data_IF_703876053486
#
_entry.id   IF_703876053486
#
_cell.length_a   1.000
_cell.length_b   1.000
_cell.length_c   1.000
_cell.angle_alpha   90.00
_cell.angle_beta   90.00
_cell.angle_gamma   90.00
#
_symmetry.space_group_name_H-M   'P 1'
#
loop_
_entity.id
_entity.type
_entity.pdbx_description
1 polymer ?
#
# COMPACT_ATOMS: atom_id res chain seq x y z
N UNK A 1 13.88 10.67 0.66
CA UNK A 1 12.67 10.33 0.86
C UNK A 1 11.67 10.33 0.31
N UNK A 2 10.71 8.75 -0.07
CA UNK A 2 9.57 8.28 -0.88
C UNK A 2 8.78 8.57 0.41
N UNK A 3 7.38 8.77 -0.39
CA UNK A 3 6.78 8.66 0.61
C UNK A 3 5.15 7.83 -0.14
N UNK A 4 4.54 7.21 0.30
CA UNK A 4 3.35 5.98 -0.25
C UNK A 4 2.60 6.33 0.47
N UNK A 5 1.14 6.49 -0.13
CA UNK A 5 -0.21 5.90 0.48
C UNK A 5 -0.51 4.62 0.11
N UNK A 6 -0.72 3.96 0.95
CA UNK A 6 -1.27 2.44 0.77
C UNK A 6 -2.69 2.09 1.19
N UNK A 7 -3.92 2.29 0.09
CA UNK A 7 -5.33 2.21 0.56
C UNK A 7 -5.87 0.53 -0.04
N UNK A 8 -6.41 0.19 1.04
CA UNK A 8 -6.89 -1.20 1.12
C UNK A 8 -8.39 -0.57 0.61
N UNK A 9 -8.93 -1.69 -0.07
CA UNK A 9 -10.15 -1.98 -0.49
C UNK A 9 -10.91 -3.07 -0.18
N UNK A 10 -12.24 -3.11 0.53
CA UNK A 10 -13.03 -4.11 0.39
C UNK A 10 -14.07 -3.43 1.73
N UNK A 11 -14.87 -4.30 2.70
CA UNK A 11 -16.05 -3.91 3.43
C UNK A 11 -15.19 -3.41 4.85
N UNK A 12 -15.82 -2.22 5.72
CA UNK A 12 -15.26 -1.48 6.03
C UNK A 12 -15.02 -2.45 7.22
N UNK A 13 -16.00 -3.58 8.02
CA UNK A 13 -15.16 -4.16 8.91
C UNK A 13 -14.17 -5.05 8.74
N UNK A 14 -14.03 -5.05 7.67
CA UNK A 14 -12.65 -6.16 7.44
C UNK A 14 -11.61 -5.41 7.05
N UNK A 15 -11.55 -4.46 6.35
CA UNK A 15 -10.31 -3.84 6.07
C UNK A 15 -9.89 -3.06 7.25
N UNK A 16 -10.03 -2.64 8.29
CA UNK A 16 -9.81 -2.28 9.61
C UNK A 16 -9.07 -3.00 10.31
N UNK A 17 -9.43 -4.24 10.61
CA UNK A 17 -8.39 -5.26 11.33
C UNK A 17 -7.14 -5.17 10.71
N UNK A 18 -7.65 -5.62 8.99
CA UNK A 18 -6.53 -5.76 8.02
C UNK A 18 -5.84 -4.67 7.69
N UNK A 19 -5.67 -3.42 8.34
CA UNK A 19 -5.29 -2.27 7.48
C UNK A 19 -4.06 -2.25 9.35
N UNK A 20 -4.48 -2.44 10.22
CA UNK A 20 -3.27 -2.67 11.08
C UNK A 20 -2.45 -3.79 11.33
N UNK A 21 -3.05 -5.09 11.04
CA UNK A 21 -2.03 -5.95 10.48
C UNK A 21 -1.12 -5.73 9.45
N UNK A 22 -1.26 -5.52 8.98
CA UNK A 22 -0.48 -4.83 7.32
C UNK A 22 0.61 -3.71 7.91
N UNK A 23 -0.26 -2.47 8.73
CA UNK A 23 0.84 -1.52 9.52
C UNK A 23 1.93 -1.89 10.25
N UNK A 24 1.77 -3.24 11.16
CA UNK A 24 2.73 -4.29 12.07
C UNK A 24 3.45 -4.86 11.62
N UNK A 25 3.33 -5.47 9.90
CA UNK A 25 3.70 -5.69 9.05
C UNK A 25 4.98 -4.79 8.36
N UNK A 26 4.50 -3.42 7.94
CA UNK A 26 5.20 -2.61 7.70
C UNK A 26 6.22 -2.19 8.77
N UNK A 27 5.80 -2.12 9.94
CA UNK A 27 6.73 -1.35 10.55
C UNK A 27 7.69 -2.15 11.19
N UNK A 28 7.94 -3.85 11.05
CA UNK A 28 9.13 -4.57 10.64
C UNK A 28 9.95 -4.25 9.52
N UNK A 29 9.67 -3.77 8.55
CA UNK A 29 10.64 -3.43 7.27
C UNK A 29 11.63 -2.47 7.63
N UNK A 30 11.96 -1.84 8.25
CA UNK A 30 13.08 -1.16 8.92
C UNK A 30 12.27 0.34 8.01
N UNK A 31 11.21 0.89 7.96
CA UNK A 31 10.51 2.19 7.42
C UNK A 31 10.76 2.78 8.13
N UNK A 32 11.04 4.21 8.01
CA UNK A 32 10.72 5.25 8.55
C UNK A 32 9.71 5.69 9.41
N UNK A 33 8.75 5.37 9.03
CA UNK A 33 7.49 5.71 9.60
C UNK A 33 5.86 4.68 8.72
N UNK A 34 4.99 4.26 9.34
CA UNK A 34 3.94 3.65 8.98
C UNK A 34 2.59 4.59 9.69
N UNK A 35 1.85 5.09 9.44
CA UNK A 35 1.20 6.10 9.95
C UNK A 35 -0.27 5.74 9.30
N UNK A 36 -1.59 5.71 9.85
CA UNK A 36 -2.99 5.73 9.16
C UNK A 36 -2.74 7.40 8.94
N UNK A 37 -3.53 7.40 7.72
CA UNK A 37 -4.29 8.48 7.52
C UNK A 37 -5.12 9.04 8.14
N UNK A 38 -4.63 10.33 8.78
CA UNK A 38 -6.15 11.62 9.26
C UNK A 38 -6.82 12.03 8.70
N UNK A 39 -7.99 11.82 8.95
CA UNK A 39 -8.83 12.36 8.15
C UNK A 39 -9.82 11.56 6.70
N UNK A 40 -10.22 12.36 6.15
CA UNK A 40 -11.29 11.86 5.01
C UNK A 40 -10.24 11.23 4.06
N UNK A 41 -10.40 10.51 3.06
CA UNK A 41 -9.91 9.11 2.36
C UNK A 41 -9.13 10.12 1.56
N UNK A 42 -7.69 9.66 0.60
CA UNK A 42 -7.43 10.61 -0.37
C UNK A 42 -8.00 11.00 -1.45
N UNK A 43 -8.10 12.34 -2.12
CA UNK A 43 -8.93 12.68 -3.27
C UNK A 43 -8.45 11.34 -4.64
N UNK A 44 -9.83 10.88 -4.45
CA UNK A 44 -9.89 9.77 -5.91
C UNK A 44 -9.94 8.65 -4.96
N UNK A 45 -10.26 8.12 -4.06
CA UNK A 45 -10.55 6.81 -3.40
C UNK A 45 -11.35 6.46 -3.58
N UNK A 46 -12.33 5.88 -4.77
CA UNK A 46 -13.59 5.49 -4.90
C UNK A 46 -13.88 4.21 -3.97
N UNK A 47 -14.81 4.17 -3.33
CA UNK A 47 -15.21 2.83 -2.47
C UNK A 47 -14.45 2.62 -1.07
N UNK A 48 -13.82 3.62 -0.36
CA UNK A 48 -13.49 3.67 1.04
C UNK A 48 -14.81 4.52 1.62
N UNK A 49 -15.33 3.90 2.62
CA UNK A 49 -16.21 4.39 3.80
C UNK A 49 -15.24 5.51 4.80
N UNK A 50 -15.87 6.55 4.71
CA UNK A 50 -14.85 7.73 5.40
C UNK A 50 -14.40 7.00 6.99
N UNK A 51 -15.38 6.26 7.74
CA UNK A 51 -15.89 5.77 9.23
C UNK A 51 -14.63 5.08 9.33
N UNK A 52 -13.90 4.22 8.22
CA UNK A 52 -13.05 3.22 8.11
C UNK A 52 -11.07 3.67 8.01
N UNK A 53 -10.30 2.59 9.01
CA UNK A 53 -9.25 2.34 8.38
C UNK A 53 -8.55 1.79 7.29
N UNK A 54 -8.77 2.63 6.19
CA UNK A 54 -8.08 1.68 5.05
C UNK A 54 -6.82 2.41 4.18
N UNK A 55 -6.16 3.39 5.07
CA UNK A 55 -4.77 4.34 4.18
C UNK A 55 -4.19 4.62 5.19
N UNK A 56 -3.02 3.37 4.62
CA UNK A 56 -1.36 3.92 5.32
C UNK A 56 -0.64 4.63 4.76
N UNK A 57 0.08 5.50 5.15
CA UNK A 57 1.22 7.00 4.72
C UNK A 57 2.39 5.85 5.21
N UNK A 58 3.37 5.37 4.25
CA UNK A 58 4.84 5.11 4.51
C UNK A 58 5.82 5.71 3.70
N UNK A 59 6.77 6.27 4.96
CA UNK A 59 8.18 7.08 4.72
C UNK A 59 8.88 5.81 4.51
N UNK A 60 9.83 6.45 3.48
CA UNK A 60 11.22 5.39 3.00
C UNK A 60 12.11 6.15 2.67
N UNK A 61 13.28 5.62 3.26
CA UNK A 61 14.80 6.27 3.32
C UNK A 61 15.66 5.80 1.94
N UNK A 62 15.32 4.43 1.32
CA UNK A 62 16.33 3.74 0.95
C UNK A 62 15.84 2.66 0.22
N UNK A 63 16.52 2.91 -1.05
CA UNK A 63 16.16 1.26 -2.33
C UNK A 63 15.68 0.12 -1.85
N UNK A 64 16.19 -0.81 -1.19
CA UNK A 64 16.36 -1.75 0.04
C UNK A 64 15.06 -1.92 0.17
N UNK A 65 14.59 -0.82 0.71
CA UNK A 65 13.10 -0.96 1.86
C UNK A 65 11.67 -0.84 0.82
N UNK A 66 11.97 -0.36 -0.37
CA UNK A 66 10.81 -0.30 -1.48
C UNK A 66 10.59 -2.13 -1.96
N UNK A 67 11.84 -2.15 -2.42
CA UNK A 67 12.16 -4.25 -2.42
C UNK A 67 11.35 -4.82 -1.52
N UNK A 68 11.12 -4.87 -0.49
CA UNK A 68 10.32 -5.41 0.78
C UNK A 68 9.73 -5.07 1.33
N UNK A 69 9.27 -3.52 0.98
CA UNK A 69 7.41 -3.07 0.67
C UNK A 69 7.19 -3.87 -0.38
N UNK A 70 7.07 -3.73 -1.60
CA UNK A 70 6.65 -4.48 -2.32
C UNK A 70 6.19 -6.06 -2.45
N UNK A 71 6.91 -7.12 -2.00
CA UNK A 71 6.98 -8.39 -1.44
C UNK A 71 6.11 -7.93 -0.03
N UNK A 72 6.25 -6.97 0.45
CA UNK A 72 5.23 -7.85 2.10
C UNK A 72 3.81 -7.15 1.04
N UNK A 73 3.40 -6.30 0.14
CA UNK A 73 2.36 -5.72 -0.18
C UNK A 73 1.58 -7.15 -1.41
N UNK A 74 2.76 -7.55 -2.40
CA UNK A 74 2.25 -8.79 -2.74
C UNK A 74 1.66 -10.14 -1.65
N UNK A 75 2.78 -10.31 -0.81
CA UNK A 75 2.09 -11.00 -0.06
C UNK A 75 0.48 -11.15 0.68
N UNK A 76 0.50 -10.06 1.11
CA UNK A 76 -0.62 -9.57 1.41
C UNK A 76 -1.51 -9.77 0.53
N UNK A 77 -2.05 -9.50 -0.28
CA UNK A 77 -2.77 -9.64 -1.49
C UNK A 77 -3.16 -10.62 -2.47
N UNK A 78 -1.92 -11.44 -2.16
CA UNK A 78 -2.21 -13.56 -2.60
C UNK A 78 -2.79 -14.07 -1.35
N UNK A 79 -2.89 -13.53 -0.17
CA UNK A 79 -3.41 -14.12 1.13
C UNK A 79 -5.06 -14.18 0.47
N UNK A 80 -5.78 -13.41 0.53
CA UNK A 80 -7.01 -13.52 -0.27
C UNK A 80 -7.39 -12.71 -1.50
N UNK A 81 -8.57 -13.91 -2.79
CA UNK A 81 -8.76 -13.56 -3.59
C UNK A 81 -9.42 -12.30 -4.05
N UNK A 82 -10.08 -11.53 -2.26
CA UNK A 82 -11.26 -10.41 -2.39
C UNK A 82 -10.19 -9.19 -2.23
N UNK A 83 -8.66 -9.21 -1.71
CA UNK A 83 -7.83 -8.28 -0.93
C UNK A 83 -7.46 -7.72 -2.64
N UNK A 84 -7.57 -6.15 -2.11
CA UNK A 84 -7.44 -5.04 -3.19
C UNK A 84 -6.93 -4.35 -2.78
N UNK A 85 -5.51 -3.80 -2.60
CA UNK A 85 -4.80 -2.70 -2.57
C UNK A 85 -3.99 -1.79 -3.49
N UNK A 86 -4.31 -0.10 -3.66
CA UNK A 86 -3.64 0.75 -4.30
C UNK A 86 -2.99 1.24 -3.60
N UNK A 87 -1.54 1.30 -4.68
CA UNK A 87 -0.32 1.94 -4.30
C UNK A 87 -0.24 3.34 -4.83
N UNK A 88 0.09 4.64 -4.01
CA UNK A 88 0.05 5.37 -4.76
C UNK A 88 1.34 6.79 -4.12
N UNK A 89 1.76 7.07 -5.40
CA UNK A 89 3.15 7.90 -5.03
C UNK A 89 2.49 9.06 -5.86
N UNK A 90 2.58 9.85 -5.30
CA UNK A 90 2.08 11.71 -5.61
C UNK A 90 1.08 11.39 -6.56
N UNK A 91 1.02 11.91 -7.99
CA UNK A 91 -0.03 11.37 -9.11
C UNK A 91 0.03 10.00 -9.70
N UNK A 92 0.86 9.22 -9.34
CA UNK A 92 0.99 7.80 -10.08
C UNK A 92 0.36 7.02 -9.08
N UNK A 93 -0.84 5.90 -9.51
CA UNK A 93 -1.10 5.38 -8.61
C UNK A 93 -1.31 3.71 -9.34
N UNK A 94 -0.78 2.32 -8.39
CA UNK A 94 -0.78 1.17 -9.24
C UNK A 94 -2.07 0.35 -8.52
N UNK A 95 -2.62 -0.24 -8.78
CA UNK A 95 -4.08 -1.06 -8.05
C UNK A 95 -3.11 -2.75 -7.67
N UNK A 96 -2.97 -3.48 -6.99
CA UNK A 96 -2.38 -4.38 -6.68
C UNK A 96 -4.09 -5.67 -6.45
N UNK A 97 -3.81 -6.68 -6.94
CA UNK A 97 -4.90 -7.75 -6.84
C UNK A 97 -4.05 -8.99 -6.74
N UNK A 98 -4.94 -10.00 -6.36
CA UNK A 98 -4.31 -11.25 -6.32
C UNK A 98 -3.98 -11.74 -7.96
N UNK A 99 -3.34 -11.45 -8.76
CA UNK A 99 -2.60 -11.64 -9.99
C UNK A 99 -1.58 -12.67 -9.38
N UNK A 100 -1.16 -13.30 -10.23
CA UNK A 100 0.38 -13.97 -10.79
C UNK A 100 1.34 -12.67 -9.39
N UNK A 101 1.92 -13.67 -8.41
CA UNK A 101 3.08 -13.37 -7.49
C UNK A 101 3.74 -12.35 -8.80
N UNK A 102 4.76 -12.69 -9.75
CA UNK A 102 5.34 -12.56 -10.73
C UNK A 102 5.06 -10.79 -11.41
N UNK A 103 3.74 -11.02 -11.82
CA UNK A 103 3.12 -9.89 -11.98
C UNK A 103 2.57 -8.94 -11.43
N UNK A 104 2.63 -8.89 -10.10
CA UNK A 104 2.79 -7.90 -8.93
C UNK A 104 4.24 -7.49 -8.43
N UNK A 105 5.00 -8.46 -8.63
CA UNK A 105 6.59 -7.99 -8.06
C UNK A 105 7.13 -6.97 -9.39
N UNK A 106 6.55 -7.32 -10.61
CA UNK A 106 7.09 -6.52 -11.34
C UNK A 106 6.74 -5.12 -11.79
N UNK A 107 5.49 -5.35 -11.58
CA UNK A 107 4.48 -4.26 -11.86
C UNK A 107 4.67 -3.27 -10.30
N UNK A 108 5.30 -3.70 -9.60
CA UNK A 108 5.73 -2.80 -8.16
C UNK A 108 7.12 -2.65 -8.18
N UNK A 109 7.86 -3.14 -8.87
CA UNK A 109 9.33 -2.70 -9.07
C UNK A 109 9.31 -1.85 -10.84
N UNK A 110 8.30 -1.48 -11.35
CA UNK A 110 8.37 -0.32 -12.15
C UNK A 110 7.66 1.09 -11.76
N UNK A 111 7.09 0.53 -11.15
CA UNK A 111 6.21 1.72 -10.58
C UNK A 111 7.13 2.37 -9.94
N UNK A 112 8.14 1.77 -8.45
CA UNK A 112 9.06 2.15 -7.80
C UNK A 112 10.56 2.84 -8.33
N UNK A 113 10.87 2.54 -9.54
CA UNK A 113 12.07 2.13 -10.26
C UNK A 113 12.10 3.65 -11.55
N UNK A 114 10.64 3.90 -11.97
CA UNK A 114 10.70 5.80 -12.22
C UNK A 114 10.64 6.09 -11.19
N UNK A 115 12.29 7.21 -11.30
CA UNK A 115 12.00 8.47 -10.39
C UNK A 115 10.94 9.22 -10.03
N UNK A 116 10.89 9.31 -8.50
CA UNK A 116 9.90 9.98 -8.33
C UNK A 116 10.21 11.89 -8.66
N UNK A 117 10.51 12.28 -9.45
CA UNK A 117 10.91 13.35 -9.88
C UNK A 117 9.96 13.80 -11.53
N UNK A 118 8.93 14.44 -11.05
CA UNK A 118 8.56 15.52 -12.03
C UNK A 118 7.65 16.54 -11.16
#
# INVERSE_FOLDING_TARGET
>A
MTTVSLTLHGEPEDVDPEARRLRAELLDLDVDSAEFATGEAPTGSKGVDPGAVSTIIVALSTSPVLVQLGRVLRDWVTRDDRRKIEVRDGKRSITLTNTTAADNQAAIEAFFRRDPQD
#
